data_IF_404468479070
#
_entry.id   IF_404468479070
#
_cell.length_a   1.000
_cell.length_b   1.000
_cell.length_c   1.000
_cell.angle_alpha   90.00
_cell.angle_beta   90.00
_cell.angle_gamma   90.00
#
_symmetry.space_group_name_H-M   'P 1'
#
loop_
_entity.id
_entity.type
_entity.pdbx_description
1 polymer ?
#
# COMPACT_ATOMS: atom_id res chain seq x y z
N UNK A 1 6.52 -11.45 -32.91
CA UNK A 1 7.36 -11.98 -31.49
C UNK A 1 5.57 -12.73 -30.71
N UNK A 2 5.77 -13.38 -30.13
CA UNK A 2 4.39 -13.92 -29.46
C UNK A 2 4.49 -12.72 -28.53
N UNK A 3 3.34 -12.71 -28.16
CA UNK A 3 2.76 -11.52 -26.58
C UNK A 3 3.52 -12.62 -25.55
N UNK A 4 4.25 -12.17 -24.39
CA UNK A 4 4.73 -12.63 -23.09
C UNK A 4 3.76 -13.22 -22.39
N UNK A 5 3.84 -14.56 -22.36
CA UNK A 5 2.64 -15.36 -21.63
C UNK A 5 3.02 -15.72 -20.12
N UNK A 6 4.51 -15.47 -19.54
CA UNK A 6 5.34 -15.95 -18.31
C UNK A 6 5.64 -14.92 -17.97
N UNK A 7 5.87 -14.63 -16.48
CA UNK A 7 6.64 -14.03 -16.30
C UNK A 7 7.50 -14.53 -15.20
N UNK A 8 8.93 -14.93 -14.84
CA UNK A 8 9.50 -15.75 -13.96
C UNK A 8 10.40 -15.26 -13.50
N UNK A 9 10.89 -14.80 -12.16
CA UNK A 9 12.61 -14.59 -11.99
C UNK A 9 12.51 -14.88 -10.40
N UNK A 10 13.94 -15.17 -10.15
CA UNK A 10 14.51 -16.05 -8.94
C UNK A 10 15.80 -14.88 -8.40
N UNK A 11 15.50 -14.64 -7.22
CA UNK A 11 16.62 -13.49 -6.79
C UNK A 11 16.74 -13.39 -5.37
N UNK A 12 17.71 -13.13 -5.06
CA UNK A 12 18.25 -12.77 -3.85
C UNK A 12 18.44 -11.07 -3.15
N UNK A 13 17.80 -10.75 -2.34
CA UNK A 13 17.51 -9.54 -1.92
C UNK A 13 18.44 -9.51 -0.61
N UNK A 14 18.80 -8.05 -0.21
CA UNK A 14 20.11 -7.91 1.20
C UNK A 14 19.32 -6.49 1.21
N UNK A 15 18.84 -6.46 2.79
CA UNK A 15 18.60 -5.19 3.52
C UNK A 15 19.08 -4.58 4.75
N UNK A 16 19.52 -3.92 4.72
CA UNK A 16 20.23 -3.37 5.85
C UNK A 16 19.67 -1.98 6.24
N UNK A 17 18.87 -1.62 7.04
CA UNK A 17 18.47 -0.90 7.92
C UNK A 17 19.11 -0.57 9.39
N UNK A 18 20.29 0.78 9.02
CA UNK A 18 20.30 1.61 10.59
C UNK A 18 19.99 2.59 10.78
N UNK A 19 19.22 3.01 12.21
CA UNK A 19 18.54 3.75 12.80
C UNK A 19 19.06 4.05 13.90
N UNK A 20 19.81 5.71 13.87
CA UNK A 20 20.56 5.93 14.99
C UNK A 20 19.46 6.17 16.35
N UNK A 21 20.60 6.05 17.92
CA UNK A 21 19.90 6.62 18.33
C UNK A 21 19.36 8.65 18.54
N UNK A 22 18.86 9.01 19.36
CA UNK A 22 18.75 10.61 19.02
C UNK A 22 19.87 11.16 20.11
N UNK A 23 20.81 12.30 19.66
CA UNK A 23 21.31 12.55 20.51
C UNK A 23 21.01 13.79 21.95
N UNK A 24 21.43 13.84 22.91
CA UNK A 24 20.66 14.20 24.38
C UNK A 24 20.39 15.47 24.27
N UNK A 25 19.86 15.83 24.93
CA UNK A 25 19.55 17.39 24.77
C UNK A 25 17.88 17.59 25.10
N UNK A 26 17.46 18.98 24.49
CA UNK A 26 16.24 19.33 24.33
C UNK A 26 15.58 18.99 22.84
N UNK A 27 16.08 18.94 22.28
CA UNK A 27 16.36 18.91 20.88
C UNK A 27 17.47 17.75 20.41
N UNK A 28 16.52 16.51 20.10
CA UNK A 28 17.71 14.98 19.56
C UNK A 28 18.00 15.05 18.28
N UNK A 29 18.75 14.64 17.83
CA UNK A 29 19.22 14.74 15.95
C UNK A 29 19.80 13.16 16.39
N UNK A 30 19.46 12.84 14.75
CA UNK A 30 19.96 11.65 14.16
C UNK A 30 19.96 11.76 13.32
N UNK A 31 20.35 10.28 12.80
CA UNK A 31 19.80 9.67 11.08
C UNK A 31 19.93 8.21 11.08
N UNK A 32 19.41 7.81 9.70
CA UNK A 32 18.20 6.75 9.27
C UNK A 32 19.30 6.57 8.00
N UNK A 33 19.60 5.24 7.54
CA UNK A 33 20.17 4.78 6.68
C UNK A 33 19.44 3.16 6.07
N UNK A 34 19.23 3.09 5.13
CA UNK A 34 18.49 2.39 4.33
C UNK A 34 20.12 1.69 3.38
N UNK A 35 20.33 0.59 3.20
CA UNK A 35 21.04 0.05 2.40
C UNK A 35 20.08 -1.28 1.50
N UNK A 36 19.74 -1.20 0.27
CA UNK A 36 19.27 -2.26 -0.37
C UNK A 36 20.23 -2.83 -1.59
N UNK A 37 19.93 -4.16 -1.72
CA UNK A 37 20.84 -4.70 -3.07
C UNK A 37 19.91 -6.27 -3.86
N UNK A 38 19.74 -5.86 -4.45
CA UNK A 38 18.97 -6.81 -5.47
C UNK A 38 20.05 -7.94 -6.27
N UNK A 39 20.24 -9.12 -5.90
CA UNK A 39 20.96 -10.03 -7.15
C UNK A 39 20.21 -10.94 -7.96
N UNK A 40 20.14 -10.92 -9.11
CA UNK A 40 19.37 -12.02 -10.20
C UNK A 40 20.06 -13.80 -9.65
N UNK A 41 19.27 -14.33 -9.73
CA UNK A 41 19.43 -15.58 -9.77
C UNK A 41 19.33 -16.67 -11.14
N UNK A 42 18.35 -15.80 -11.59
CA UNK A 42 17.52 -16.43 -12.55
C UNK A 42 16.32 -15.61 -13.03
N UNK A 43 16.40 -15.10 -14.49
CA UNK A 43 15.31 -14.70 -15.39
C UNK A 43 15.94 -14.49 -16.49
N UNK A 44 15.39 -13.80 -17.82
CA UNK A 44 15.24 -14.14 -19.44
C UNK A 44 14.35 -12.96 -19.90
N UNK A 45 14.82 -12.63 -20.86
CA UNK A 45 13.95 -11.16 -21.38
C UNK A 45 12.69 -11.78 -22.02
N UNK A 46 12.31 -13.05 -21.99
CA UNK A 46 10.97 -13.46 -22.76
C UNK A 46 9.68 -13.89 -21.24
N UNK A 47 10.78 -13.80 -20.21
CA UNK A 47 10.30 -14.09 -18.62
C UNK A 47 10.27 -12.53 -17.43
N UNK A 48 11.13 -11.95 -17.84
CA UNK A 48 11.61 -10.67 -16.77
C UNK A 48 9.79 -10.04 -16.80
N UNK A 49 9.86 -9.20 -15.84
CA UNK A 49 9.33 -8.17 -15.25
C UNK A 49 8.09 -8.50 -14.67
N UNK A 50 8.54 -9.35 -13.65
CA UNK A 50 7.40 -9.52 -12.69
C UNK A 50 7.44 -8.79 -11.05
N UNK A 51 8.46 -7.50 -11.47
CA UNK A 51 8.76 -6.37 -10.14
C UNK A 51 9.94 -7.25 -9.16
N UNK A 52 10.48 -8.21 -9.54
CA UNK A 52 11.24 -8.38 -8.53
C UNK A 52 13.13 -7.96 -8.85
N UNK A 53 12.85 -7.92 -10.01
CA UNK A 53 14.58 -6.99 -10.92
C UNK A 53 14.00 -5.88 -11.47
N UNK A 54 15.10 -5.35 -11.26
CA UNK A 54 15.50 -3.58 -12.04
C UNK A 54 15.34 -4.49 -13.61
N UNK A 55 14.64 -3.67 -14.80
CA UNK A 55 14.92 -4.16 -16.20
C UNK A 55 15.74 -3.01 -16.85
N UNK A 56 16.22 -3.84 -17.79
CA UNK A 56 17.33 -2.77 -18.73
C UNK A 56 16.04 -2.02 -19.09
N UNK A 57 17.02 -0.72 -19.41
CA UNK A 57 15.86 0.91 -20.40
C UNK A 57 15.64 0.13 -21.71
N UNK A 58 16.63 -0.83 -21.91
CA UNK A 58 16.69 -1.44 -23.46
C UNK A 58 15.72 -2.95 -22.86
N UNK A 59 14.52 -3.30 -23.16
CA UNK A 59 14.22 -4.43 -22.71
C UNK A 59 14.63 -5.54 -23.18
N UNK A 60 15.04 -5.49 -24.82
CA UNK A 60 15.22 -6.45 -25.36
C UNK A 60 16.44 -7.83 -24.06
N UNK A 61 17.18 -6.62 -23.47
CA UNK A 61 17.99 -7.66 -23.10
C UNK A 61 17.71 -7.87 -21.32
N UNK A 62 16.63 -7.72 -21.28
CA UNK A 62 15.16 -8.54 -19.50
C UNK A 62 16.20 -7.77 -18.35
N UNK A 63 15.81 -8.38 -17.10
CA UNK A 63 16.66 -7.76 -16.11
C UNK A 63 18.09 -7.86 -15.93
N UNK A 64 18.27 -6.95 -15.15
CA UNK A 64 20.02 -6.12 -14.78
C UNK A 64 20.42 -7.69 -13.65
N UNK A 65 21.97 -8.00 -13.81
CA UNK A 65 22.52 -8.92 -12.79
C UNK A 65 22.43 -8.65 -11.46
N UNK A 66 22.15 -7.21 -11.41
CA UNK A 66 22.25 -6.39 -9.61
C UNK A 66 21.75 -4.94 -9.81
N UNK A 67 21.55 -4.85 -8.61
CA UNK A 67 21.32 -3.22 -8.53
C UNK A 67 21.01 -2.82 -7.06
N UNK A 68 21.17 -1.85 -6.76
CA UNK A 68 21.35 -1.54 -5.37
C UNK A 68 21.16 -0.03 -5.38
N UNK A 69 20.61 0.47 -4.32
CA UNK A 69 20.34 1.67 -3.29
C UNK A 69 21.10 1.62 -1.68
N UNK A 70 21.40 3.51 -1.64
CA UNK A 70 21.53 3.84 -0.45
C UNK A 70 20.53 5.12 -0.37
N UNK A 71 19.42 4.97 0.72
CA UNK A 71 19.11 6.14 1.70
C UNK A 71 19.19 6.19 2.77
N UNK A 72 19.56 8.21 2.52
CA UNK A 72 19.41 8.61 4.27
C UNK A 72 18.42 9.52 4.61
N UNK A 73 18.24 9.26 6.08
CA UNK A 73 17.46 10.40 6.54
C UNK A 73 18.02 10.80 7.97
N UNK A 74 17.90 11.97 7.36
CA UNK A 74 17.86 13.11 8.94
C UNK A 74 17.07 12.85 9.61
N UNK A 75 16.93 12.80 10.68
CA UNK A 75 15.91 13.01 12.04
C UNK A 75 16.05 14.18 13.15
N UNK A 76 15.23 14.70 13.87
CA UNK A 76 15.21 15.55 14.44
C UNK A 76 13.94 15.33 15.43
N UNK A 77 13.98 15.40 16.88
CA UNK A 77 13.35 15.15 17.73
C UNK A 77 12.53 15.86 18.87
N UNK A 78 11.87 16.34 19.12
CA UNK A 78 11.47 17.39 20.13
C UNK A 78 10.05 17.04 21.08
N UNK A 79 10.06 16.71 22.52
CA UNK A 79 9.43 15.78 22.82
C UNK A 79 9.12 14.64 22.45
N UNK A 80 7.48 14.32 22.20
CA UNK A 80 7.19 13.21 21.19
C UNK A 80 6.73 13.33 19.95
N UNK A 81 7.46 14.64 19.44
CA UNK A 81 7.36 14.79 17.97
C UNK A 81 8.42 14.49 17.32
N UNK A 82 8.52 13.83 16.16
CA UNK A 82 9.78 13.51 15.28
C UNK A 82 9.57 14.09 13.69
N UNK A 83 10.42 15.04 13.29
CA UNK A 83 10.93 15.27 12.02
C UNK A 83 11.92 14.08 11.06
N UNK A 84 11.34 13.60 10.03
CA UNK A 84 12.24 13.00 9.03
C UNK A 84 12.30 13.85 7.78
N UNK A 85 13.77 13.83 7.26
CA UNK A 85 13.78 14.34 6.13
C UNK A 85 15.06 13.09 5.33
N UNK A 86 14.02 13.19 4.16
CA UNK A 86 15.06 12.26 3.29
C UNK A 86 14.21 10.87 2.97
N UNK A 87 14.98 9.72 2.60
CA UNK A 87 14.32 8.44 2.36
C UNK A 87 13.33 8.06 3.38
N UNK A 88 12.06 7.87 2.76
CA UNK A 88 10.91 7.39 3.66
C UNK A 88 10.06 6.13 3.62
N UNK A 89 9.42 5.34 4.50
CA UNK A 89 8.43 4.10 3.92
C UNK A 89 7.51 4.70 4.56
N UNK A 90 6.60 5.30 3.80
CA UNK A 90 5.19 5.77 4.79
C UNK A 90 3.87 4.41 4.61
N UNK A 91 4.02 4.84 6.10
CA UNK A 91 2.50 3.33 6.26
C UNK A 91 1.57 4.48 6.74
N UNK A 92 1.06 5.11 5.95
CA UNK A 92 -0.24 5.93 5.81
C UNK A 92 -1.18 5.19 4.71
N UNK A 93 -2.85 5.90 5.57
CA UNK A 93 -3.78 5.32 4.76
C UNK A 93 -4.09 6.18 2.99
N UNK A 94 -3.11 7.26 2.80
CA UNK A 94 -3.10 7.92 1.48
C UNK A 94 -2.00 7.64 0.70
N UNK A 95 -0.70 6.55 1.57
CA UNK A 95 0.60 6.39 1.28
C UNK A 95 1.09 5.42 1.71
N UNK A 96 1.11 3.98 1.81
CA UNK A 96 1.75 3.30 2.00
C UNK A 96 2.83 2.39 0.72
N UNK A 97 4.22 2.59 1.09
CA UNK A 97 5.34 1.81 0.28
C UNK A 97 5.06 0.59 0.20
N UNK A 98 4.70 -0.01 -0.84
CA UNK A 98 4.94 -1.93 -0.75
C UNK A 98 6.17 -1.70 -0.43
N UNK A 99 6.01 -3.08 0.14
CA UNK A 99 7.17 -4.27 0.16
C UNK A 99 7.10 -5.95 0.71
N UNK A 100 6.40 -5.84 -0.86
CA UNK A 100 5.81 -6.92 -1.14
C UNK A 100 6.66 -7.73 -2.26
N UNK A 101 7.79 -7.35 -2.74
CA UNK A 101 8.61 -7.89 -3.67
C UNK A 101 9.76 -7.67 -2.89
N UNK A 102 11.19 -8.15 -3.75
CA UNK A 102 12.66 -8.27 -3.64
C UNK A 102 13.01 -7.09 -1.99
N UNK A 103 12.87 -5.64 -2.69
CA UNK A 103 13.25 -4.60 -2.03
C UNK A 103 11.91 -3.74 -1.87
N UNK A 104 11.73 -2.77 -0.69
CA UNK A 104 10.67 -1.67 -0.58
C UNK A 104 10.41 -0.96 -1.59
N UNK A 105 9.27 -0.18 -2.09
CA UNK A 105 9.46 0.90 -2.38
C UNK A 105 9.95 2.02 -1.80
N UNK A 106 10.46 2.96 -1.63
CA UNK A 106 10.89 4.04 -1.06
C UNK A 106 10.57 5.37 -1.50
N UNK A 107 10.53 6.67 -0.61
CA UNK A 107 10.24 7.75 -1.01
C UNK A 107 10.85 8.93 -0.60
N UNK A 108 11.20 10.18 -1.61
CA UNK A 108 12.34 11.20 -0.38
C UNK A 108 10.32 12.31 -0.13
N UNK A 109 11.20 12.51 0.97
CA UNK A 109 10.23 13.35 1.29
C UNK A 109 10.93 14.47 2.47
N UNK A 110 9.63 14.91 3.35
CA UNK A 110 9.75 14.98 4.50
C UNK A 110 8.37 14.61 5.64
N UNK A 111 8.30 14.20 6.31
CA UNK A 111 7.53 13.66 7.34
C UNK A 111 7.59 14.11 8.68
N UNK A 112 6.61 15.18 9.22
CA UNK A 112 6.32 15.10 10.74
C UNK A 112 5.09 13.91 11.10
N UNK A 113 5.60 13.59 12.24
CA UNK A 113 4.50 12.82 13.30
C UNK A 113 4.67 13.04 14.93
N UNK A 114 3.70 13.57 15.39
CA UNK A 114 3.64 14.12 16.23
C UNK A 114 2.74 13.24 17.47
N UNK A 115 3.09 12.98 18.72
CA UNK A 115 2.10 12.15 19.55
C UNK A 115 2.05 12.58 20.90
N UNK A 116 2.08 13.93 20.70
CA UNK A 116 2.20 15.19 21.76
C UNK A 116 0.45 14.84 22.81
N UNK A 117 -0.43 14.48 21.99
CA UNK A 117 -1.89 14.07 22.93
C UNK A 117 -1.75 12.78 22.83
N UNK A 118 -2.34 12.33 24.23
CA UNK A 118 -2.75 11.43 24.24
C UNK A 118 -3.91 10.33 23.28
N UNK A 119 -3.48 9.14 22.81
CA UNK A 119 -4.38 8.53 22.00
C UNK A 119 -4.53 8.94 20.49
N UNK A 120 -3.97 10.44 20.32
CA UNK A 120 -3.71 11.06 19.21
C UNK A 120 -2.23 10.68 18.51
N UNK A 121 -2.43 10.36 17.29
CA UNK A 121 -1.04 10.47 16.49
C UNK A 121 -1.28 11.23 15.13
N UNK A 122 -0.58 12.35 15.27
CA UNK A 122 -0.50 13.02 13.75
C UNK A 122 0.63 13.13 12.95
N UNK A 123 0.07 13.08 11.71
CA UNK A 123 1.05 12.65 10.85
C UNK A 123 0.52 13.70 9.73
N UNK A 124 2.23 14.64 8.84
CA UNK A 124 1.89 15.68 8.08
C UNK A 124 2.91 15.70 7.38
N UNK A 125 3.04 15.94 6.20
CA UNK A 125 4.61 15.99 5.33
C UNK A 125 4.10 16.12 3.23
N UNK A 126 5.53 15.89 3.19
CA UNK A 126 5.59 15.91 1.61
C UNK A 126 6.43 15.02 1.25
N UNK A 127 5.83 14.16 -0.29
CA UNK A 127 7.02 13.35 -0.78
C UNK A 127 6.83 14.05 -1.99
N UNK A 128 8.34 13.99 -2.61
CA UNK A 128 8.82 14.37 -3.86
C UNK A 128 8.79 13.52 -4.74
N UNK A 129 9.63 12.44 -4.81
CA UNK A 129 9.94 11.33 -5.66
C UNK A 129 9.58 9.91 -4.55
N UNK A 130 9.11 9.10 -5.63
CA UNK A 130 9.20 7.81 -5.42
C UNK A 130 10.60 6.92 -6.25
N UNK A 131 10.77 5.82 -5.56
CA UNK A 131 11.59 4.84 -5.81
C UNK A 131 10.84 3.76 -5.83
N UNK A 132 10.80 2.89 -6.96
CA UNK A 132 9.56 1.76 -7.02
C UNK A 132 10.87 0.77 -6.86
N UNK A 133 10.12 -0.41 -6.27
CA UNK A 133 10.62 -1.49 -5.82
C UNK A 133 11.48 -2.59 -6.68
N UNK A 134 11.37 -2.40 -8.05
CA UNK A 134 12.08 -2.79 -9.25
C UNK A 134 12.29 -1.99 -9.92
N UNK A 135 13.12 -0.78 -8.93
CA UNK A 135 14.25 1.26 -9.99
C UNK A 135 15.56 0.89 -8.67
N UNK A 136 16.18 1.48 -9.04
CA UNK A 136 17.38 2.13 -8.32
C UNK A 136 17.81 3.59 -8.70
N UNK A 137 16.37 3.91 -8.91
CA UNK A 137 16.38 5.72 -9.34
C UNK A 137 15.40 6.12 -9.24
N UNK A 138 15.24 7.72 -8.24
CA UNK A 138 14.34 8.50 -7.89
C UNK A 138 13.46 8.54 -8.97
N UNK A 139 11.87 8.79 -9.16
CA UNK A 139 11.62 9.22 -10.30
C UNK A 139 9.97 9.84 -9.89
N UNK A 140 9.76 10.84 -10.76
CA UNK A 140 8.26 11.96 -10.23
C UNK A 140 7.39 10.97 -10.24
N UNK A 141 6.31 10.70 -9.43
CA UNK A 141 5.20 10.22 -8.93
C UNK A 141 3.90 10.16 -9.92
N UNK A 142 3.75 9.12 -10.05
CA UNK A 142 1.82 8.69 -11.17
C UNK A 142 1.06 8.63 -10.13
N UNK A 143 -0.11 8.23 -10.92
CA UNK A 143 -1.10 7.66 -10.54
C UNK A 143 -1.58 5.98 -11.24
N UNK A 144 -1.88 5.25 -10.10
CA UNK A 144 -1.90 3.99 -10.50
C UNK A 144 -3.43 3.97 -11.80
N UNK A 145 -2.90 3.29 -12.38
CA UNK A 145 -3.87 3.14 -13.68
C UNK A 145 -4.29 1.35 -14.02
N UNK A 146 -4.27 0.39 -13.42
CA UNK A 146 -3.83 -1.05 -13.48
C UNK A 146 -5.73 -1.45 -13.67
N UNK A 147 -6.01 -2.07 -13.98
CA UNK A 147 -7.73 -2.76 -14.41
C UNK A 147 -8.40 -1.25 -15.17
N UNK A 148 -9.72 -1.71 -15.11
CA UNK A 148 -10.32 -0.84 -15.92
C UNK A 148 -10.49 0.52 -15.03
N UNK A 149 -9.52 1.21 -14.18
CA UNK A 149 -10.29 2.74 -13.46
C UNK A 149 -10.73 3.95 -14.02
N UNK A 150 -10.78 3.72 -15.89
CA UNK A 150 -11.43 4.74 -16.28
C UNK A 150 -10.65 6.23 -15.75
N UNK A 151 -9.33 6.06 -15.63
CA UNK A 151 -8.34 7.57 -15.27
C UNK A 151 -7.60 7.80 -16.54
N UNK A 152 -7.91 9.14 -16.37
CA UNK A 152 -7.06 10.05 -17.79
C UNK A 152 -6.51 11.20 -17.15
N UNK A 153 -5.49 11.50 -17.40
CA UNK A 153 -4.77 12.48 -16.93
C UNK A 153 -4.14 13.19 -18.40
N UNK A 154 -4.10 14.31 -18.41
CA UNK A 154 -2.98 15.23 -19.12
C UNK A 154 -1.83 15.47 -18.84
N UNK A 155 -1.05 14.95 -17.33
CA UNK A 155 0.25 14.95 -17.05
C UNK A 155 0.87 13.29 -16.69
N UNK A 156 1.87 13.20 -17.06
CA UNK A 156 2.21 11.82 -16.55
C UNK A 156 3.42 11.81 -14.93
N UNK A 157 3.59 12.87 -14.97
CA UNK A 157 4.06 12.65 -13.30
C UNK A 157 3.31 13.66 -12.50
N UNK A 158 4.05 14.19 -11.39
CA UNK A 158 3.90 14.91 -10.30
C UNK A 158 5.30 14.60 -9.39
N UNK A 159 5.93 16.03 -8.79
CA UNK A 159 6.89 16.10 -7.88
C UNK A 159 6.17 16.23 -6.35
N UNK A 160 5.23 16.54 -6.14
CA UNK A 160 4.37 17.09 -5.02
C UNK A 160 3.28 15.86 -4.66
N UNK A 161 3.51 15.27 -3.50
CA UNK A 161 2.58 14.81 -2.85
C UNK A 161 1.88 15.31 -1.67
N UNK A 162 0.99 15.98 -0.96
CA UNK A 162 1.28 16.38 0.24
C UNK A 162 0.51 15.33 1.22
N UNK A 163 0.54 15.29 2.13
CA UNK A 163 -0.22 14.23 2.88
C UNK A 163 -0.67 14.88 4.83
N UNK A 164 -1.76 14.55 5.54
CA UNK A 164 -2.24 14.99 6.89
C UNK A 164 -2.40 14.00 7.43
N UNK A 165 -2.48 13.47 7.87
CA UNK A 165 -3.28 11.81 9.39
C UNK A 165 -3.44 12.24 10.88
N UNK A 166 -5.18 12.05 11.08
CA UNK A 166 -5.59 11.96 12.31
C UNK A 166 -5.32 10.81 12.24
N UNK A 167 -5.16 10.06 13.65
CA UNK A 167 -5.61 8.74 14.24
C UNK A 167 -5.57 8.63 15.64
N UNK A 168 -6.71 8.87 16.26
CA UNK A 168 -7.46 9.01 17.65
C UNK A 168 -7.85 7.60 18.08
N UNK A 169 -7.14 6.99 19.28
CA UNK A 169 -7.26 5.44 20.10
C UNK A 169 -8.28 6.12 21.11
N UNK A 170 -9.45 5.80 21.05
CA UNK A 170 -10.67 6.39 21.70
C UNK A 170 -10.83 5.06 22.98
N UNK A 171 -10.64 4.17 22.54
CA UNK A 171 -9.81 2.88 23.78
C UNK A 171 -9.31 1.82 23.57
N UNK A 172 -8.96 1.10 24.14
CA UNK A 172 -8.31 -0.34 23.71
C UNK A 172 -8.71 -1.00 22.69
N UNK A 173 -10.09 -0.66 22.12
CA UNK A 173 -11.17 -1.62 21.07
C UNK A 173 -11.46 -0.85 20.01
N UNK A 174 -11.56 0.57 20.43
CA UNK A 174 -12.06 1.67 19.49
C UNK A 174 -11.03 2.50 18.77
N UNK A 175 -10.95 2.79 17.23
CA UNK A 175 -9.72 3.52 16.80
C UNK A 175 -10.23 4.11 15.76
N UNK A 176 -10.24 5.65 15.61
CA UNK A 176 -10.76 7.02 14.03
C UNK A 176 -9.58 6.80 13.44
N UNK A 177 -10.07 7.17 11.88
CA UNK A 177 -8.88 7.84 11.31
C UNK A 177 -9.46 8.87 10.67
N UNK A 178 -8.93 9.60 10.01
CA UNK A 178 -8.58 10.65 8.97
C UNK A 178 -7.63 10.86 8.61
N UNK A 179 -7.63 11.32 7.00
CA UNK A 179 -5.90 11.12 6.09
C UNK A 179 -7.19 11.68 4.93
N UNK A 180 -5.84 12.80 4.84
CA UNK A 180 -5.76 13.70 3.58
C UNK A 180 -4.44 13.57 2.45
N UNK A 181 -4.67 13.65 1.52
CA UNK A 181 -3.43 12.92 0.40
C UNK A 181 -3.77 13.98 -1.02
N UNK A 182 -2.91 14.38 -1.58
CA UNK A 182 -2.95 15.17 -2.55
C UNK A 182 -1.63 15.14 -3.47
N UNK A 183 -2.30 14.65 -4.67
CA UNK A 183 -0.62 14.20 -5.63
C UNK A 183 -1.54 15.46 -6.62
N UNK A 184 -0.51 16.38 -6.71
CA UNK A 184 -0.70 18.06 -7.76
C UNK A 184 -0.77 17.56 -9.31
N UNK A 185 -1.60 18.12 -9.67
CA UNK A 185 -2.55 17.62 -11.11
C UNK A 185 -2.94 16.38 -11.21
N UNK A 186 -3.10 15.68 -10.26
CA UNK A 186 -4.10 14.33 -10.46
C UNK A 186 -5.28 14.63 -9.76
N UNK A 187 -5.29 14.65 -8.00
CA UNK A 187 -6.06 13.87 -7.13
C UNK A 187 -5.74 14.54 -6.04
N UNK A 188 -7.44 15.48 -5.08
CA UNK A 188 -6.87 15.25 -3.55
C UNK A 188 -7.94 14.09 -2.95
N UNK A 189 -7.74 13.19 -1.93
CA UNK A 189 -8.29 12.41 -1.39
C UNK A 189 -8.15 12.51 -0.13
N UNK A 190 -9.43 12.79 0.15
CA UNK A 190 -9.77 11.95 2.05
C UNK A 190 -10.35 10.85 2.24
N UNK A 191 -9.93 10.15 3.49
CA UNK A 191 -9.96 8.85 3.85
C UNK A 191 -10.77 8.85 5.56
N UNK A 192 -11.53 8.44 5.43
CA UNK A 192 -12.20 8.03 7.10
C UNK A 192 -12.03 6.56 7.17
N UNK A 193 -11.61 6.16 8.35
CA UNK A 193 -11.94 4.75 8.93
C UNK A 193 -11.89 4.38 9.92
N UNK A 194 -12.33 3.43 10.56
CA UNK A 194 -12.75 2.79 11.90
C UNK A 194 -12.63 1.72 12.06
N UNK A 195 -11.84 1.36 13.00
CA UNK A 195 -11.34 -0.44 13.42
C UNK A 195 -12.22 -0.34 15.16
N UNK A 196 -12.74 -1.38 14.99
CA UNK A 196 -13.68 -1.67 16.30
C UNK A 196 -13.47 -3.50 16.49
N UNK A 197 -13.03 -3.61 18.06
CA UNK A 197 -12.95 -5.19 18.22
C UNK A 197 -13.93 -5.16 19.47
N UNK A 198 -15.06 -6.14 18.96
CA UNK A 198 -16.01 -6.42 20.24
C UNK A 198 -15.52 -7.46 20.77
N UNK A 199 -14.64 -7.64 21.80
CA UNK A 199 -14.71 -9.05 22.35
C UNK A 199 -16.29 -9.72 22.89
N UNK A 200 -16.42 -10.81 22.57
CA UNK A 200 -17.90 -11.72 22.57
C UNK A 200 -17.43 -12.34 23.87
N UNK A 201 -16.45 -13.67 23.96
CA UNK A 201 -16.31 -14.32 25.10
C UNK A 201 -14.60 -14.14 25.01
N UNK A 202 -14.30 -15.05 26.28
CA UNK A 202 -13.21 -15.95 25.90
C UNK A 202 -12.73 -16.53 25.05
N UNK A 203 -11.60 -16.04 24.64
CA UNK A 203 -11.02 -16.48 23.14
C UNK A 203 -11.72 -16.13 21.83
N UNK A 204 -12.64 -15.43 21.80
CA UNK A 204 -13.16 -14.90 20.66
C UNK A 204 -13.95 -13.66 20.76
N UNK A 205 -14.02 -13.06 19.32
CA UNK A 205 -13.97 -11.38 19.11
C UNK A 205 -14.04 -11.11 17.83
N UNK A 206 -15.16 -10.31 17.41
CA UNK A 206 -15.30 -10.05 16.30
C UNK A 206 -15.09 -8.43 16.30
N UNK A 207 -13.82 -8.35 14.79
CA UNK A 207 -13.32 -7.41 14.30
C UNK A 207 -14.14 -7.13 13.11
N UNK A 208 -14.76 -5.43 13.27
CA UNK A 208 -15.09 -4.16 12.33
C UNK A 208 -14.28 -3.25 11.79
N UNK A 209 -13.80 -3.46 10.61
CA UNK A 209 -12.94 -2.60 9.74
C UNK A 209 -13.61 -1.78 8.99
N UNK A 210 -14.11 -0.40 8.70
CA UNK A 210 -15.08 0.52 7.90
C UNK A 210 -14.02 1.06 7.27
N UNK A 211 -14.04 1.71 6.05
CA UNK A 211 -13.49 2.19 5.28
C UNK A 211 -14.12 3.53 4.39
N UNK A 212 -13.78 4.65 4.38
CA UNK A 212 -14.31 5.95 3.04
C UNK A 212 -13.63 6.11 2.54
N UNK A 213 -13.78 6.14 1.52
CA UNK A 213 -12.26 7.31 0.46
C UNK A 213 -13.44 8.10 -0.40
N UNK A 214 -13.10 9.63 -0.45
CA UNK A 214 -13.69 10.51 -1.70
C UNK A 214 -12.55 10.70 -2.42
N UNK A 215 -12.16 10.67 -3.33
CA UNK A 215 -10.89 11.34 -4.60
C UNK A 215 -11.85 12.24 -5.42
N UNK A 216 -10.84 13.00 -5.74
CA UNK A 216 -11.59 14.22 -6.89
C UNK A 216 -10.36 14.69 -7.33
N UNK A 217 -10.69 15.29 -8.91
CA UNK A 217 -9.96 15.56 -9.75
C UNK A 217 -9.22 17.17 -9.08
N UNK A 218 -7.51 17.56 -9.11
CA UNK A 218 -7.00 18.23 -9.40
C UNK A 218 -6.62 18.88 -10.62
N UNK A 219 -7.24 19.52 -11.77
CA UNK A 219 -7.49 19.80 -12.52
C UNK A 219 -6.36 19.40 -13.92
N UNK A 220 -5.69 18.05 -13.47
CA UNK A 220 -5.10 17.42 -14.57
C UNK A 220 -5.60 15.86 -15.05
N UNK A 221 -6.58 15.98 -14.29
CA UNK A 221 -7.21 14.75 -14.53
C UNK A 221 -9.17 14.58 -14.61
N UNK A 222 -9.71 13.29 -14.81
CA UNK A 222 -10.81 13.32 -14.13
C UNK A 222 -11.25 11.86 -12.75
N UNK A 223 -10.35 12.62 -12.31
CA UNK A 223 -10.49 11.67 -10.80
C UNK A 223 -12.01 11.70 -10.19
N UNK A 224 -12.61 11.17 -10.13
CA UNK A 224 -14.14 10.89 -9.24
C UNK A 224 -14.33 10.10 -9.05
N UNK A 225 -14.18 9.86 -7.31
CA UNK A 225 -14.54 8.03 -7.32
C UNK A 225 -14.99 8.08 -5.66
N UNK A 226 -15.73 7.76 -4.92
CA UNK A 226 -15.97 7.09 -3.92
C UNK A 226 -15.55 5.59 -3.76
N UNK A 227 -14.91 5.05 -2.43
CA UNK A 227 -14.56 4.01 -2.09
C UNK A 227 -15.28 3.62 -0.95
N UNK A 228 -15.78 2.70 -1.15
CA UNK A 228 -16.21 1.86 0.86
C UNK A 228 -15.65 0.74 0.79
N UNK A 229 -15.37 0.68 1.88
CA UNK A 229 -14.71 -1.08 2.65
C UNK A 229 -15.34 -1.21 3.61
N UNK A 230 -15.99 -2.69 3.77
CA UNK A 230 -15.88 -2.98 5.55
C UNK A 230 -15.65 -4.59 5.41
N UNK A 231 -14.92 -4.63 6.86
CA UNK A 231 -14.80 -6.23 6.61
C UNK A 231 -15.09 -6.45 7.86
N UNK A 232 -15.78 -7.90 8.33
CA UNK A 232 -15.48 -8.17 9.27
C UNK A 232 -15.20 -9.41 9.45
N UNK A 233 -14.66 -9.54 11.12
CA UNK A 233 -13.63 -10.71 11.14
C UNK A 233 -14.10 -11.48 12.10
N UNK A 234 -14.84 -12.67 12.67
CA UNK A 234 -14.66 -13.29 13.92
C UNK A 234 -13.42 -14.26 13.90
N UNK A 235 -13.09 -14.07 14.91
CA UNK A 235 -11.99 -15.18 16.40
C UNK A 235 -12.49 -15.87 16.64
N UNK A 236 -11.87 -17.24 16.62
CA UNK A 236 -12.25 -18.47 17.48
C UNK A 236 -11.17 -18.79 17.78
N UNK A 237 -10.92 -18.55 19.14
CA UNK A 237 -9.20 -19.56 19.27
C UNK A 237 -8.22 -18.95 18.13
N UNK A 238 -7.62 -20.25 17.74
CA UNK A 238 -7.14 -20.44 16.27
C UNK A 238 -7.27 -19.77 14.73
N UNK A 239 -8.62 -19.92 14.80
CA UNK A 239 -9.43 -19.60 13.72
C UNK A 239 -9.62 -18.04 13.74
N UNK A 240 -9.78 -17.54 12.52
CA UNK A 240 -9.89 -16.12 11.98
C UNK A 240 -11.30 -16.35 10.74
N UNK A 241 -12.45 -15.50 10.49
CA UNK A 241 -13.31 -16.19 9.50
C UNK A 241 -13.81 -14.60 8.81
N UNK A 242 -13.39 -14.19 7.63
CA UNK A 242 -13.73 -13.29 7.21
C UNK A 242 -14.49 -13.02 6.35
N UNK A 243 -15.18 -11.76 6.12
CA UNK A 243 -16.32 -11.42 4.96
C UNK A 243 -16.28 -10.15 4.67
N UNK A 244 -15.57 -9.66 3.35
CA UNK A 244 -15.29 -8.29 2.81
C UNK A 244 -16.22 -7.71 2.37
N UNK A 245 -16.75 -6.80 2.18
CA UNK A 245 -17.39 -5.88 0.74
C UNK A 245 -16.33 -4.81 0.49
N UNK A 246 -16.45 -4.80 -0.74
CA UNK A 246 -15.98 -3.12 -1.00
C UNK A 246 -16.81 -2.53 -2.51
N UNK A 247 -17.10 -1.52 -2.62
CA UNK A 247 -17.57 -0.46 -3.63
C UNK A 247 -16.69 0.34 -3.97
N UNK A 248 -16.45 0.71 -5.42
CA UNK A 248 -16.40 1.61 -6.23
C UNK A 248 -17.98 2.70 -6.91
N UNK A 249 -17.68 3.58 -6.99
CA UNK A 249 -18.45 4.82 -7.55
C UNK A 249 -18.15 6.22 -7.89
N UNK A 250 -18.68 6.50 -9.09
CA UNK A 250 -18.39 7.70 -9.56
C UNK A 250 -17.47 7.64 -10.81
N UNK A 251 -17.50 8.86 -11.44
CA UNK A 251 -16.69 8.45 -12.79
C UNK A 251 -15.07 7.79 -13.28
N UNK A 252 -14.29 6.83 -12.16
CA UNK A 252 -13.35 6.46 -12.29
C UNK A 252 -13.79 5.56 -10.95
N UNK A 253 -12.69 4.76 -10.92
CA UNK A 253 -11.96 4.04 -9.93
C UNK A 253 -11.13 4.30 -8.98
N UNK A 254 -10.34 3.83 -8.26
CA UNK A 254 -9.50 3.90 -7.10
C UNK A 254 -8.60 4.87 -6.95
N UNK A 255 -8.36 6.00 -6.61
CA UNK A 255 -6.72 6.88 -6.97
C UNK A 255 -6.03 6.08 -5.71
N UNK A 256 -4.35 5.72 -6.32
CA UNK A 256 -3.71 6.02 -5.23
C UNK A 256 -2.10 6.37 -6.13
N UNK A 257 -1.42 6.70 -5.33
CA UNK A 257 0.19 7.02 -5.94
C UNK A 257 0.81 5.76 -6.66
N UNK A 258 1.73 5.49 -7.72
CA UNK A 258 1.91 4.08 -8.62
C UNK A 258 2.60 3.29 -7.78
N UNK A 259 2.39 2.46 -7.61
CA UNK A 259 3.17 1.17 -7.33
C UNK A 259 3.05 0.83 -5.44
N UNK A 260 2.52 2.46 -4.73
CA UNK A 260 1.94 1.93 -3.25
C UNK A 260 0.83 0.78 -3.54
N UNK A 261 0.77 0.63 -1.98
CA UNK A 261 -0.57 -0.28 -1.46
C UNK A 261 -2.14 0.64 -1.66
N UNK A 262 -2.53 -0.17 -2.06
CA UNK A 262 -3.88 0.68 -1.85
C UNK A 262 -4.56 0.12 -0.49
N UNK A 263 -5.32 1.87 -0.07
CA UNK A 263 -5.56 1.35 1.73
C UNK A 263 -7.32 0.52 1.45
N UNK A 264 -7.47 -0.24 0.72
CA UNK A 264 -8.54 -1.11 0.70
C UNK A 264 -8.62 -2.55 1.36
N UNK A 265 -10.06 -2.64 1.32
CA UNK A 265 -10.18 -4.61 2.61
C UNK A 265 -10.14 -5.10 1.53
N UNK A 266 -10.26 -5.17 -0.08
CA UNK A 266 -10.33 -6.22 -1.02
C UNK A 266 -9.11 -6.10 -1.88
N UNK A 267 -7.72 -4.95 -1.28
CA UNK A 267 -6.32 -4.89 -1.73
C UNK A 267 -5.79 -6.34 -1.68
N UNK A 268 -5.72 -7.16 -2.50
CA UNK A 268 -4.81 -8.88 -2.10
C UNK A 268 -3.85 -8.44 -3.18
N UNK A 269 -3.26 -9.85 -3.55
CA UNK A 269 -2.25 -10.48 -3.79
C UNK A 269 -1.57 -9.65 -5.58
N UNK A 270 -3.02 -9.93 -6.14
CA UNK A 270 -3.02 -9.86 -7.53
C UNK A 270 -3.62 -8.95 -7.77
N UNK A 271 -5.02 -8.32 -7.60
CA UNK A 271 -5.87 -7.51 -7.89
C UNK A 271 -5.89 -6.44 -6.55
N UNK A 272 -6.37 -5.21 -6.92
CA UNK A 272 -6.86 -4.41 -6.26
C UNK A 272 -8.83 -4.26 -5.88
N UNK A 273 -9.37 -5.17 -6.78
CA UNK A 273 -10.85 -4.95 -7.03
C UNK A 273 -11.25 -3.08 -6.80
N UNK A 274 -10.60 -2.52 -7.82
CA UNK A 274 -11.42 -1.09 -7.34
C UNK A 274 -11.43 -0.35 -8.26
N UNK A 275 -11.58 -0.99 -9.67
CA UNK A 275 -12.15 -0.73 -11.74
C UNK A 275 -13.01 0.01 -10.73
N UNK A 276 -13.46 0.84 -12.29
CA UNK A 276 -14.34 2.18 -12.43
C UNK A 276 -16.18 1.08 -11.82
N UNK A 277 -16.74 1.05 -10.85
CA UNK A 277 -17.97 1.16 -11.01
C UNK A 277 -18.17 -0.64 -10.22
N UNK A 278 -16.65 -1.25 -9.81
CA UNK A 278 -16.42 -2.25 -9.20
C UNK A 278 -17.44 -2.58 -8.06
N UNK A 279 -18.00 -3.61 -7.52
CA UNK A 279 -18.36 -4.20 -6.67
C UNK A 279 -17.91 -5.59 -6.38
N UNK A 280 -17.36 -5.86 -4.95
CA UNK A 280 -16.36 -7.15 -4.52
C UNK A 280 -16.44 -7.31 -2.98
N UNK A 281 -16.85 -8.78 -3.29
CA UNK A 281 -16.41 -9.48 -2.34
C UNK A 281 -15.46 -10.54 -1.80
N UNK A 282 -15.38 -10.68 -0.69
CA UNK A 282 -14.06 -11.21 0.12
C UNK A 282 -14.49 -12.31 0.91
N UNK A 283 -14.08 -13.83 0.89
CA UNK A 283 -14.05 -14.62 2.02
C UNK A 283 -13.28 -14.68 2.00
N UNK A 284 -12.13 -15.07 3.79
CA UNK A 284 -11.24 -15.66 4.26
C UNK A 284 -11.28 -16.17 5.54
N UNK A 285 -10.77 -17.14 5.66
CA UNK A 285 -10.00 -17.78 7.10
C UNK A 285 -8.34 -17.52 6.90
N UNK A 286 -8.31 -17.86 8.20
CA UNK A 286 -7.17 -17.46 8.86
C UNK A 286 -6.77 -18.97 10.34
N UNK A 287 -6.22 -19.61 10.05
CA UNK A 287 -5.53 -20.63 11.29
C UNK A 287 -4.27 -19.93 11.58
N UNK A 288 -3.80 -20.13 12.70
CA UNK A 288 -2.43 -19.75 14.09
C UNK A 288 -2.76 -21.18 14.44
N UNK A 289 -1.31 -21.81 13.89
CA UNK A 289 -0.99 -23.37 14.27
C UNK A 289 -0.65 -23.24 16.05
N UNK A 290 -0.04 -22.08 16.66
CA UNK A 290 0.11 -21.97 17.76
C UNK A 290 -1.25 -23.03 18.51
N UNK A 291 -2.43 -22.48 18.21
CA UNK A 291 -3.39 -23.34 19.27
C UNK A 291 -3.32 -24.73 18.79
N UNK A 292 -2.20 -25.38 18.33
CA UNK A 292 -2.25 -27.05 18.23
C UNK A 292 -0.43 -27.01 18.44
N UNK A 293 0.31 -25.75 18.56
CA UNK A 293 1.56 -26.22 19.65
C UNK A 293 2.39 -26.47 18.59
N UNK A 294 2.29 -25.67 17.57
CA UNK A 294 3.35 -24.95 16.14
C UNK A 294 3.20 -23.41 16.61
N UNK A 295 3.89 -22.70 17.29
CA UNK A 295 4.04 -21.28 17.09
C UNK A 295 5.16 -20.80 16.00
N UNK A 296 4.70 -19.85 15.13
CA UNK A 296 5.01 -19.77 13.82
C UNK A 296 4.56 -20.05 12.63
N UNK A 297 3.94 -21.05 12.91
CA UNK A 297 3.23 -21.56 11.51
C UNK A 297 1.78 -20.93 11.49
N UNK A 298 1.26 -20.38 10.31
CA UNK A 298 0.54 -20.26 9.47
C UNK A 298 -0.63 -20.28 8.27
N UNK A 299 -1.68 -20.23 8.33
CA UNK A 299 -2.68 -19.90 7.12
C UNK A 299 -3.47 -19.62 6.98
N UNK A 300 -3.06 -19.30 5.65
CA UNK A 300 -4.76 -18.35 5.10
C UNK A 300 -4.89 -18.32 4.18
N UNK A 301 -6.43 -19.02 3.67
CA UNK A 301 -6.72 -18.30 1.94
C UNK A 301 -7.96 -18.18 2.42
N UNK A 302 -8.12 -17.22 1.03
CA UNK A 302 -9.30 -16.24 0.65
C UNK A 302 -9.76 -16.48 -0.75
N UNK A 303 -10.89 -15.95 -0.99
CA UNK A 303 -12.10 -16.33 -2.70
C UNK A 303 -12.26 -14.43 -2.39
N UNK A 304 -12.43 -13.98 -3.59
CA UNK A 304 -12.71 -12.63 -4.19
C UNK A 304 -13.47 -12.55 -5.03
N UNK A 305 -14.45 -12.07 -5.66
CA UNK A 305 -15.41 -12.07 -6.44
C UNK A 305 -15.60 -10.55 -6.67
N UNK A 306 -15.46 -9.67 -8.12
CA UNK A 306 -15.87 -8.32 -8.77
C UNK A 306 -16.66 -8.28 -9.70
N UNK A 307 -17.41 -7.74 -9.67
CA UNK A 307 -18.77 -7.02 -10.74
C UNK A 307 -19.51 -6.04 -10.89
N UNK A 308 -19.90 -5.94 -11.99
CA UNK A 308 -20.06 -4.63 -12.57
C UNK A 308 -18.90 -3.54 -12.78
N UNK A 309 -17.88 -3.67 -13.28
CA UNK A 309 -17.34 -3.38 -13.73
C UNK A 309 -17.23 -2.85 -15.07
N UNK A 310 -16.93 -1.12 -15.26
CA UNK A 310 -17.32 -0.69 -16.34
C UNK A 310 -15.82 -0.59 -17.28
N UNK A 311 -15.90 -1.43 -18.39
CA UNK A 311 -14.86 -1.57 -19.58
C UNK A 311 -14.81 -0.35 -20.52
N UNK A 312 -16.04 0.29 -20.46
CA UNK A 312 -15.97 1.31 -21.86
C UNK A 312 -16.75 1.07 -23.15
N UNK A 313 -17.16 1.79 -23.48
CA UNK A 313 -17.58 1.90 -25.12
C UNK A 313 -18.34 0.81 -25.19
N UNK A 314 -19.37 0.53 -24.38
CA UNK A 314 -20.89 -0.24 -24.54
C UNK A 314 -20.31 -1.28 -24.56
N UNK A 315 -19.17 -1.93 -24.25
CA UNK A 315 -19.19 -3.46 -24.01
C UNK A 315 -19.95 -3.97 -22.24
N UNK A 316 -20.10 -5.09 -22.45
CA UNK A 316 -20.62 -5.80 -21.25
C UNK A 316 -19.88 -5.70 -20.47
N UNK A 317 -20.79 -5.38 -18.96
CA UNK A 317 -20.04 -5.05 -17.38
C UNK A 317 -18.67 -6.23 -17.06
N UNK A 318 -17.50 -6.40 -16.34
CA UNK A 318 -16.51 -6.89 -16.73
C UNK A 318 -16.91 -7.29 -15.39
N UNK A 319 -16.06 -8.67 -15.17
CA UNK A 319 -16.07 -9.38 -13.69
C UNK A 319 -14.56 -10.29 -13.89
N UNK A 320 -14.18 -10.35 -12.17
CA UNK A 320 -12.73 -10.95 -12.36
C UNK A 320 -13.32 -11.28 -10.94
N UNK A 321 -12.30 -12.85 -10.43
CA UNK A 321 -12.06 -13.53 -9.31
C UNK A 321 -10.79 -14.06 -9.43
N UNK A 322 -10.29 -13.94 -7.91
CA UNK A 322 -9.00 -13.82 -7.46
C UNK A 322 -9.24 -15.13 -6.06
N UNK A 323 -7.90 -16.07 -5.92
CA UNK A 323 -7.76 -16.74 -4.84
C UNK A 323 -6.56 -17.01 -4.41
N UNK A 324 -6.16 -16.41 -3.20
CA UNK A 324 -4.78 -16.20 -2.35
C UNK A 324 -4.54 -17.48 -1.40
N UNK A 325 -3.61 -18.33 -1.37
CA UNK A 325 -3.18 -19.42 -0.38
C UNK A 325 -1.98 -19.11 0.06
N UNK A 326 -1.75 -18.58 1.18
CA UNK A 326 -0.28 -18.08 2.18
C UNK A 326 -0.24 -19.55 3.33
N UNK A 327 0.93 -20.01 3.15
CA UNK A 327 1.42 -20.26 4.60
C UNK A 327 3.02 -19.97 4.65
N UNK A 328 2.87 -19.36 5.95
CA UNK A 328 4.12 -19.23 6.88
C UNK A 328 4.66 -19.55 8.12
#
# INVERSE_FOLDING_TARGET
NAAQSKQEEWAQGFLLRYESGYTDGLIGVGFDAIGLLGVKLDSSPDRAGSGLLKRHRDTSKGAQDEYGELGLTAKVRASKSTLKLGTLLPKLPTVLANDSRLLPQTFKGGQLTSLELEGLTVDAGRLTQVNQRDSSDYEDMGITRTGAKGITTRHLDSDSFDFASLNYKWTSNLATGYSYGHLDNFYSQHLVNLTYVLPVTTGQSLKTDLRFARSTDDGGSNVDNNAIGAMFTYNLGGHALGLGYQGMSGDTGYAYVNGTDAFLVNFVQIGDFASKDEQSWQARYDYNFAAIGIPGLTFMTRYLTGDNIDLGGNRPEGKEWERDTDIG
#
